data_IF_380213805948
#
_entry.id   IF_380213805948
#
_cell.length_a   1.000
_cell.length_b   1.000
_cell.length_c   1.000
_cell.angle_alpha   90.00
_cell.angle_beta   90.00
_cell.angle_gamma   90.00
#
_symmetry.space_group_name_H-M   'P 1'
#
loop_
_entity.id
_entity.type
_entity.pdbx_description
1 polymer ?
#
# COMPACT_ATOMS: atom_id res chain seq x y z
N UNK A 1 28.73 -13.70 -2.38
CA UNK A 1 27.90 -14.63 -3.69
C UNK A 1 26.36 -14.89 -3.44
N UNK A 2 26.00 -13.39 -3.36
CA UNK A 2 24.51 -13.09 -3.73
C UNK A 2 24.60 -12.07 -4.08
N UNK A 3 25.12 -11.40 -5.37
CA UNK A 3 24.94 -10.69 -6.46
C UNK A 3 23.83 -11.68 -7.55
N UNK A 4 23.92 -12.88 -7.51
CA UNK A 4 23.44 -13.50 -8.76
C UNK A 4 21.71 -13.39 -8.65
N UNK A 5 21.53 -13.05 -7.32
CA UNK A 5 19.85 -13.34 -7.18
C UNK A 5 18.92 -12.30 -6.83
N UNK A 6 19.60 -11.19 -7.54
CA UNK A 6 19.09 -9.78 -8.40
C UNK A 6 19.22 -10.04 -9.66
N UNK A 7 19.80 -10.07 -10.29
CA UNK A 7 20.72 -10.44 -11.92
C UNK A 7 20.36 -9.08 -12.23
N UNK A 8 20.17 -8.73 -13.62
CA UNK A 8 20.22 -7.60 -14.34
C UNK A 8 19.18 -6.90 -13.29
N UNK A 9 19.53 -5.64 -12.97
CA UNK A 9 18.27 -4.53 -12.03
C UNK A 9 18.17 -3.39 -12.53
N UNK A 10 17.20 -3.17 -12.66
CA UNK A 10 16.76 -1.78 -12.76
C UNK A 10 16.30 -1.25 -11.49
N UNK A 11 16.51 -0.11 -11.50
CA UNK A 11 16.29 1.19 -10.67
C UNK A 11 15.84 2.30 -10.85
N UNK A 12 13.91 2.21 -10.59
CA UNK A 12 13.25 3.14 -10.99
C UNK A 12 12.96 3.94 -9.70
N UNK A 13 13.68 5.62 -9.66
CA UNK A 13 13.69 6.00 -8.54
C UNK A 13 12.56 7.40 -8.91
N UNK A 14 11.80 7.91 -7.88
CA UNK A 14 11.34 9.14 -7.73
C UNK A 14 11.92 10.30 -6.86
N UNK A 15 12.65 11.47 -8.09
CA UNK A 15 13.88 11.89 -7.50
C UNK A 15 13.26 13.20 -6.70
N UNK A 16 11.78 13.37 -6.53
CA UNK A 16 10.98 14.36 -5.75
C UNK A 16 10.58 13.41 -4.35
N UNK A 17 10.93 12.12 -3.99
CA UNK A 17 10.66 11.54 -2.81
C UNK A 17 11.24 12.52 -1.57
N UNK A 18 10.97 12.41 -0.31
CA UNK A 18 11.55 12.98 0.76
C UNK A 18 12.09 14.46 0.60
N UNK A 19 10.92 15.22 -0.48
CA UNK A 19 11.50 16.74 -0.48
C UNK A 19 12.64 16.70 -1.71
N UNK A 20 12.49 16.26 -2.70
CA UNK A 20 13.99 16.07 -3.40
C UNK A 20 15.28 15.42 -3.01
N UNK A 21 14.90 14.71 -1.93
CA UNK A 21 15.92 13.73 -1.60
C UNK A 21 16.32 12.86 -2.24
N UNK A 22 15.07 12.46 -3.02
CA UNK A 22 14.63 11.11 -3.61
C UNK A 22 15.83 10.93 -4.61
N UNK A 23 16.52 11.70 -5.40
CA UNK A 23 17.71 11.53 -6.57
C UNK A 23 19.12 11.35 -5.26
N UNK A 24 19.43 12.07 -4.55
CA UNK A 24 20.84 11.60 -3.70
C UNK A 24 20.63 10.21 -3.31
N UNK A 25 19.20 9.93 -2.27
CA UNK A 25 18.97 8.62 -1.94
C UNK A 25 19.33 7.64 -3.48
N UNK A 26 18.49 7.58 -4.54
CA UNK A 26 18.47 6.63 -5.55
C UNK A 26 20.52 6.71 -6.15
N UNK A 27 21.12 7.40 -5.95
CA UNK A 27 22.96 7.38 -6.58
C UNK A 27 23.55 6.49 -4.99
N UNK A 28 22.82 6.74 -4.02
CA UNK A 28 23.73 5.65 -2.66
C UNK A 28 22.96 4.15 -2.88
N UNK A 29 22.08 4.20 -3.65
CA UNK A 29 21.82 2.58 -4.00
C UNK A 29 22.72 2.33 -5.09
N UNK A 30 22.60 2.90 -6.04
CA UNK A 30 23.53 2.21 -7.46
C UNK A 30 25.09 2.16 -6.40
N UNK A 31 25.25 3.04 -5.94
CA UNK A 31 26.68 2.89 -5.34
C UNK A 31 27.20 1.57 -5.06
N UNK A 32 26.06 2.01 -3.52
CA UNK A 32 26.06 0.20 -2.68
C UNK A 32 25.69 -0.94 -3.70
N UNK A 33 24.72 -1.34 -4.99
CA UNK A 33 24.53 -1.92 -5.80
C UNK A 33 26.03 -2.64 -6.15
N UNK A 34 26.64 -1.36 -7.04
CA UNK A 34 28.01 -1.48 -7.30
C UNK A 34 29.24 -2.00 -6.90
N UNK A 35 28.95 -1.86 -5.66
CA UNK A 35 30.16 -2.33 -4.44
C UNK A 35 29.66 -3.77 -4.22
N UNK A 36 28.64 -3.90 -4.16
CA UNK A 36 28.09 -5.59 -3.93
C UNK A 36 28.07 -6.10 -5.75
N UNK A 37 28.53 -6.05 -6.03
CA UNK A 37 28.80 -6.13 -7.34
C UNK A 37 27.51 -6.59 -8.83
N UNK A 38 26.51 -6.11 -7.94
CA UNK A 38 24.96 -6.43 -8.87
C UNK A 38 25.37 -5.14 -10.39
N UNK A 39 24.51 -5.68 -11.45
CA UNK A 39 24.62 -5.18 -12.30
C UNK A 39 23.60 -4.83 -12.49
N UNK A 40 23.06 -3.34 -12.57
CA UNK A 40 22.15 -2.31 -12.64
C UNK A 40 22.36 -1.27 -13.48
N UNK A 41 21.01 -0.47 -14.03
CA UNK A 41 20.75 0.53 -14.53
C UNK A 41 19.82 1.58 -13.40
N UNK A 42 20.17 2.67 -13.54
CA UNK A 42 19.31 4.10 -13.50
C UNK A 42 18.21 4.61 -13.72
N UNK A 43 16.66 4.71 -13.57
CA UNK A 43 16.05 5.45 -14.23
C UNK A 43 15.18 6.24 -13.51
N UNK A 44 14.89 7.78 -13.86
CA UNK A 44 14.09 8.94 -12.61
C UNK A 44 12.72 8.97 -13.56
N UNK A 45 11.45 8.78 -12.41
CA UNK A 45 10.55 9.48 -12.75
C UNK A 45 10.49 10.69 -13.46
N UNK A 46 9.63 11.18 -14.05
CA UNK A 46 9.30 12.47 -14.61
C UNK A 46 8.27 13.09 -14.03
N UNK A 47 7.12 11.78 -14.17
CA UNK A 47 5.80 12.26 -13.74
C UNK A 47 4.87 11.17 -13.26
N UNK A 48 3.64 11.31 -13.03
CA UNK A 48 2.63 10.61 -12.52
C UNK A 48 2.16 9.90 -13.76
N UNK A 49 2.45 8.05 -13.14
CA UNK A 49 2.14 6.82 -14.33
C UNK A 49 3.19 6.33 -14.96
N UNK A 50 4.71 7.15 -14.70
CA UNK A 50 6.34 7.15 -15.49
C UNK A 50 6.50 5.63 -14.68
N UNK A 51 6.22 5.67 -13.64
CA UNK A 51 7.19 4.60 -13.00
C UNK A 51 6.23 3.04 -13.55
N UNK A 52 4.88 3.25 -13.70
CA UNK A 52 4.26 1.84 -14.89
C UNK A 52 4.64 1.68 -15.83
N UNK A 53 4.52 2.85 -16.87
CA UNK A 53 5.24 2.52 -18.20
C UNK A 53 6.77 1.52 -18.32
N UNK A 54 7.54 2.21 -17.11
CA UNK A 54 9.12 1.94 -16.87
C UNK A 54 8.73 0.59 -16.23
N UNK A 55 8.45 0.05 -15.57
CA UNK A 55 8.08 -1.52 -14.99
C UNK A 55 7.59 -2.37 -16.27
N UNK A 56 6.79 -1.84 -17.20
CA UNK A 56 6.53 -2.69 -18.39
C UNK A 56 7.81 -3.36 -19.13
N UNK A 57 8.44 -1.88 -19.17
CA UNK A 57 9.35 -1.51 -20.31
C UNK A 57 10.61 -2.67 -20.12
N UNK A 58 10.25 -2.83 -18.76
CA UNK A 58 11.62 -4.21 -18.00
C UNK A 58 11.49 -5.20 -18.49
N UNK A 59 10.10 -5.62 -18.57
CA UNK A 59 10.10 -6.74 -18.85
C UNK A 59 10.88 -7.63 -19.83
N UNK A 60 11.58 -8.62 -20.15
CA UNK A 60 12.69 -9.41 -20.69
C UNK A 60 14.22 -8.80 -20.86
N UNK A 61 14.12 -7.45 -20.24
CA UNK A 61 15.46 -7.10 -20.37
C UNK A 61 16.07 -7.26 -18.63
N UNK A 62 15.25 -6.89 -17.89
CA UNK A 62 15.49 -7.18 -16.37
C UNK A 62 14.88 -8.00 -15.39
N UNK A 63 15.55 -8.43 -15.12
CA UNK A 63 15.65 -10.00 -13.72
C UNK A 63 14.69 -9.32 -12.56
N UNK A 64 15.02 -7.51 -12.23
CA UNK A 64 15.03 -7.23 -10.92
C UNK A 64 14.12 -5.82 -10.79
N UNK A 65 13.13 -5.46 -10.36
CA UNK A 65 13.20 -3.86 -10.50
C UNK A 65 13.16 -3.59 -8.98
N UNK A 66 14.14 -2.48 -9.00
CA UNK A 66 14.01 -2.17 -7.28
C UNK A 66 13.19 -0.57 -7.53
N UNK A 67 11.90 -0.63 -7.01
CA UNK A 67 11.01 1.07 -6.65
C UNK A 67 11.47 1.29 -5.62
N UNK A 68 12.79 2.46 -6.02
CA UNK A 68 13.19 3.26 -4.90
C UNK A 68 12.44 4.29 -4.96
N UNK A 69 11.64 4.64 -3.80
CA UNK A 69 10.63 5.89 -3.46
C UNK A 69 9.69 5.50 -2.54
N UNK A 70 8.15 5.80 -2.30
CA UNK A 70 7.16 5.90 -1.36
C UNK A 70 6.28 5.22 -1.75
N UNK A 71 5.44 4.56 -1.18
CA UNK A 71 4.14 3.98 -1.62
C UNK A 71 3.76 4.32 -2.74
N UNK A 72 3.41 5.46 -2.98
CA UNK A 72 2.68 5.62 -4.69
C UNK A 72 3.92 5.25 -5.92
N UNK A 73 5.06 5.37 -5.57
CA UNK A 73 5.99 4.70 -6.81
C UNK A 73 5.73 3.45 -6.93
N UNK A 74 5.41 2.78 -5.31
CA UNK A 74 5.39 1.27 -5.13
C UNK A 74 4.09 0.56 -6.34
N UNK A 75 3.14 1.35 -5.86
CA UNK A 75 1.92 1.28 -6.46
C UNK A 75 1.97 1.22 -7.82
N UNK A 76 2.54 2.35 -8.46
CA UNK A 76 2.57 2.35 -10.19
C UNK A 76 3.34 1.43 -10.49
N UNK A 77 4.14 0.72 -10.12
CA UNK A 77 5.33 -0.33 -10.57
C UNK A 77 4.66 -1.30 -10.06
N UNK A 78 3.85 -1.72 -9.46
CA UNK A 78 2.86 -2.68 -8.80
C UNK A 78 1.81 -2.86 -10.08
N UNK A 79 0.99 -1.42 -10.46
CA UNK A 79 0.19 -1.72 -11.40
C UNK A 79 0.64 -1.74 -12.79
N UNK A 80 2.09 -1.44 -13.02
CA UNK A 80 2.66 -1.81 -14.24
C UNK A 80 3.29 -3.13 -14.49
N UNK A 81 3.57 -3.89 -13.34
CA UNK A 81 4.06 -4.99 -13.35
C UNK A 81 2.46 -6.21 -13.51
N UNK A 82 1.42 -5.70 -13.22
CA UNK A 82 -0.31 -6.65 -13.54
C UNK A 82 -0.46 -6.71 -14.96
N UNK A 83 0.45 -5.78 -15.18
CA UNK A 83 -0.03 -5.43 -16.68
C UNK A 83 0.78 -6.63 -17.58
N UNK A 84 1.64 -7.17 -16.80
CA UNK A 84 2.32 -8.16 -17.80
C UNK A 84 1.85 -9.64 -17.53
N UNK A 85 1.86 -10.46 -18.44
CA UNK A 85 1.85 -11.82 -18.21
C UNK A 85 2.99 -12.32 -17.31
N UNK A 86 2.42 -12.67 -16.35
CA UNK A 86 3.25 -13.43 -14.91
C UNK A 86 4.33 -13.99 -15.26
N UNK A 87 4.25 -15.10 -16.17
CA UNK A 87 6.04 -15.24 -16.28
C UNK A 87 7.01 -14.47 -17.53
N UNK A 88 6.77 -12.94 -17.17
CA UNK A 88 7.50 -12.02 -17.58
C UNK A 88 7.71 -11.20 -17.03
N UNK A 89 6.36 -11.20 -15.65
CA UNK A 89 7.14 -9.83 -14.63
C UNK A 89 8.40 -10.35 -13.68
N UNK A 90 9.10 -9.37 -13.58
CA UNK A 90 10.16 -8.51 -13.18
C UNK A 90 10.51 -9.59 -11.33
N UNK A 91 11.03 -9.07 -10.73
CA UNK A 91 11.54 -9.35 -9.79
C UNK A 91 11.08 -8.24 -8.87
N UNK A 92 9.81 -8.20 -8.22
CA UNK A 92 10.15 -6.30 -7.12
C UNK A 92 11.08 -6.55 -5.71
N UNK A 93 11.72 -5.67 -5.84
CA UNK A 93 12.57 -5.16 -4.62
C UNK A 93 11.76 -3.60 -4.35
N UNK A 94 11.80 -3.16 -3.03
CA UNK A 94 11.47 -2.07 -2.44
C UNK A 94 12.81 -1.65 -1.91
N UNK A 95 12.54 -0.08 -2.39
CA UNK A 95 14.23 0.69 -1.25
C UNK A 95 13.26 1.84 -0.68
N UNK A 96 12.57 1.96 0.32
CA UNK A 96 12.42 2.83 1.07
C UNK A 96 12.65 4.37 1.20
N UNK A 97 12.05 5.25 0.58
CA UNK A 97 12.47 6.52 0.60
C UNK A 97 10.83 7.89 0.63
N UNK A 98 10.16 6.77 0.59
CA UNK A 98 8.76 7.99 1.63
C UNK A 98 8.80 8.23 2.61
N UNK A 99 7.43 8.85 3.31
CA UNK A 99 6.93 9.10 4.35
C UNK A 99 6.36 8.28 4.89
N UNK A 100 6.02 7.60 4.53
CA UNK A 100 4.88 6.12 4.73
C UNK A 100 5.57 5.02 4.66
N UNK A 101 5.79 4.43 3.63
CA UNK A 101 6.74 3.19 3.64
C UNK A 101 6.00 2.09 4.09
N UNK A 102 4.92 1.75 3.62
CA UNK A 102 3.95 0.58 4.23
C UNK A 102 4.19 -0.44 3.57
N UNK A 103 4.38 -0.84 2.39
CA UNK A 103 5.02 -2.01 1.68
C UNK A 103 6.44 -2.49 1.94
N UNK A 104 7.12 -1.34 2.50
CA UNK A 104 8.58 -1.82 2.99
C UNK A 104 8.64 -2.27 3.76
N UNK A 105 7.44 -1.68 5.12
CA UNK A 105 7.13 -2.35 6.69
C UNK A 105 6.56 -3.62 6.57
N UNK A 106 5.37 -4.13 5.13
CA UNK A 106 5.15 -5.43 5.07
C UNK A 106 6.03 -6.48 4.93
N UNK A 107 6.90 -6.19 3.51
CA UNK A 107 7.81 -6.90 3.61
C UNK A 107 9.32 -6.92 4.42
N UNK A 108 9.16 -6.24 5.29
CA UNK A 108 10.38 -6.39 6.88
C UNK A 108 11.69 -5.91 6.08
N UNK A 109 11.84 -4.69 4.83
CA UNK A 109 12.76 -4.01 4.29
C UNK A 109 12.78 -2.39 5.56
N UNK A 110 14.03 -2.27 5.77
CA UNK A 110 14.64 -1.16 6.28
C UNK A 110 14.51 0.37 6.03
N UNK A 111 13.86 0.99 6.74
CA UNK A 111 13.00 2.07 6.28
C UNK A 111 14.13 3.52 6.61
N UNK A 112 15.30 3.03 7.44
CA UNK A 112 15.48 4.31 7.79
C UNK A 112 17.16 4.11 7.10
N UNK A 113 17.50 3.63 6.50
CA UNK A 113 18.92 3.53 5.64
C UNK A 113 18.81 2.64 4.14
N UNK A 114 18.45 3.45 3.19
CA UNK A 114 18.62 2.91 1.55
C UNK A 114 20.39 2.13 1.28
N UNK A 115 21.40 1.86 2.10
CA UNK A 115 22.23 0.66 2.03
C UNK A 115 21.56 -0.36 2.82
N UNK A 116 20.87 -0.57 3.69
CA UNK A 116 20.09 -1.59 4.67
C UNK A 116 19.29 -2.28 4.26
N UNK A 117 18.65 -1.19 3.24
CA UNK A 117 17.59 -1.74 2.24
C UNK A 117 18.03 -3.22 1.23
N UNK A 118 19.01 -2.31 0.45
CA UNK A 118 19.45 -3.23 -0.52
C UNK A 118 19.92 -4.10 0.41
N UNK A 119 21.10 -4.16 1.07
CA UNK A 119 21.77 -5.50 2.05
C UNK A 119 20.07 -6.34 2.09
N UNK A 120 18.94 -6.06 2.71
CA UNK A 120 17.54 -6.80 2.97
C UNK A 120 17.43 -7.40 1.63
N UNK A 121 16.97 -6.84 0.23
CA UNK A 121 16.35 -7.07 -0.85
C UNK A 121 18.01 -8.56 -1.24
N UNK A 122 19.61 -8.60 -1.32
CA UNK A 122 20.29 -9.05 -1.85
C UNK A 122 20.15 -10.28 -0.94
N UNK A 123 20.01 -10.36 1.12
CA UNK A 123 20.23 -11.39 1.54
C UNK A 123 18.67 -11.85 2.04
N UNK A 124 17.80 -11.62 1.58
CA UNK A 124 16.74 -11.76 2.23
C UNK A 124 16.31 -12.92 0.90
N UNK A 125 14.63 -12.67 1.22
CA UNK A 125 14.17 -14.02 0.31
C UNK A 125 13.38 -13.65 -0.90
N UNK A 126 12.96 -14.52 -1.92
CA UNK A 126 12.03 -14.09 -2.19
C UNK A 126 10.89 -14.80 -2.12
N UNK A 127 9.48 -14.21 -2.12
CA UNK A 127 8.27 -14.93 -2.10
C UNK A 127 7.56 -14.21 -3.05
N UNK A 128 6.66 -15.46 -3.11
CA UNK A 128 5.10 -14.81 -3.73
C UNK A 128 4.23 -14.13 -2.75
N UNK A 129 3.87 -13.40 -3.69
CA UNK A 129 2.79 -12.24 -2.87
C UNK A 129 1.55 -12.13 -3.78
N UNK A 130 0.62 -12.09 -3.21
CA UNK A 130 -0.87 -11.37 -3.80
C UNK A 130 -0.98 -10.48 -3.97
N UNK A 131 -1.93 -9.55 -5.37
CA UNK A 131 -2.37 -8.13 -5.37
C UNK A 131 -4.10 -8.17 -5.23
N UNK A 132 -4.35 -7.23 -4.87
CA UNK A 132 -5.98 -7.05 -4.28
C UNK A 132 -6.22 -6.48 -5.94
N UNK A 133 -7.59 -6.74 -6.94
CA UNK A 133 -7.93 -5.30 -7.59
C UNK A 133 -8.95 -5.09 -7.42
N UNK A 134 -9.69 -3.89 -7.31
CA UNK A 134 -10.51 -2.94 -7.65
C UNK A 134 -11.28 -2.42 -9.26
N UNK A 135 -12.20 -3.29 -9.65
CA UNK A 135 -12.61 -3.08 -10.47
C UNK A 135 -11.44 -3.33 -11.81
N UNK A 136 -10.76 -2.42 -12.69
CA UNK A 136 -9.36 -2.79 -13.24
C UNK A 136 -8.48 -2.13 -12.39
N UNK A 137 -8.33 -1.33 -11.46
CA UNK A 137 -7.10 -0.76 -10.68
C UNK A 137 -6.54 -2.13 -9.60
N UNK A 138 -4.90 -2.20 -9.57
CA UNK A 138 -4.87 -3.00 -8.83
C UNK A 138 -3.83 -2.36 -7.48
N UNK A 139 -3.87 -2.52 -6.52
CA UNK A 139 -3.62 -2.36 -5.10
C UNK A 139 -2.79 -3.66 -4.43
N UNK A 140 -1.42 -3.14 -3.77
CA UNK A 140 -0.46 -3.59 -3.03
C UNK A 140 -0.68 -3.46 -1.75
N UNK A 141 -1.47 -2.81 -0.82
CA UNK A 141 -1.43 -2.76 0.33
C UNK A 141 -3.36 -2.43 0.87
N UNK A 142 -3.81 -1.51 0.18
CA UNK A 142 -4.77 -0.99 0.41
C UNK A 142 -6.30 -0.68 -0.44
N UNK A 143 -7.05 -0.79 0.19
CA UNK A 143 -8.10 -0.22 -0.49
C UNK A 143 -9.00 -0.09 0.92
N UNK A 144 -9.75 1.34 0.42
CA UNK A 144 -10.83 1.83 2.24
C UNK A 144 -11.53 3.05 1.31
N UNK A 145 -12.60 2.91 2.32
CA UNK A 145 -14.12 3.59 1.91
C UNK A 145 -14.31 4.34 2.99
N UNK A 146 -14.64 5.60 3.00
CA UNK A 146 -14.96 6.18 3.59
C UNK A 146 -14.21 7.24 4.30
N UNK A 147 -14.26 7.34 6.16
CA UNK A 147 -13.61 8.21 7.02
C UNK A 147 -12.09 7.98 6.55
N UNK A 148 -11.22 7.22 6.72
CA UNK A 148 -9.76 7.04 6.52
C UNK A 148 -9.30 7.01 5.05
N UNK A 149 -10.18 6.52 4.34
CA UNK A 149 -9.90 7.05 2.66
C UNK A 149 -9.41 8.63 2.78
N UNK A 150 -10.81 9.75 3.26
CA UNK A 150 -10.98 10.86 3.63
C UNK A 150 -9.80 11.24 4.02
N UNK A 151 -9.38 11.18 5.18
CA UNK A 151 -7.76 11.25 5.47
C UNK A 151 -6.81 11.35 5.10
N UNK A 152 -6.70 9.96 4.34
CA UNK A 152 -5.52 9.89 3.27
C UNK A 152 -5.20 10.46 2.01
N UNK A 153 -6.72 10.76 1.89
CA UNK A 153 -6.77 11.61 0.37
C UNK A 153 -6.51 13.26 0.72
N UNK A 154 -7.04 13.64 2.00
CA UNK A 154 -6.19 15.17 2.24
C UNK A 154 -4.81 15.01 2.56
N UNK A 155 -4.33 14.43 3.42
CA UNK A 155 -3.29 14.41 3.67
C UNK A 155 -1.99 14.56 2.32
N UNK A 156 -2.15 13.21 1.10
CA UNK A 156 -1.73 13.51 0.21
C UNK A 156 -1.99 14.93 -1.03
N UNK A 157 -2.92 15.55 -0.63
CA UNK A 157 -3.04 16.83 -1.30
C UNK A 157 -2.28 18.04 -0.87
N UNK A 158 -2.18 17.69 0.79
CA UNK A 158 -1.30 18.69 1.50
C UNK A 158 -0.20 18.38 1.08
N UNK A 159 0.56 17.28 1.33
CA UNK A 159 1.72 16.94 0.60
C UNK A 159 2.13 17.52 -0.51
N UNK A 160 1.18 17.57 -1.53
CA UNK A 160 1.65 17.64 -2.62
C UNK A 160 1.57 19.53 -2.92
N UNK A 161 0.84 19.91 -2.13
CA UNK A 161 0.89 21.57 -1.93
C UNK A 161 2.05 22.10 -0.83
N UNK A 162 3.42 21.09 -0.99
CA UNK A 162 4.42 21.15 0.01
C UNK A 162 3.96 21.58 1.60
N UNK A 163 2.62 21.49 2.46
CA UNK A 163 2.96 21.99 3.90
C UNK A 163 3.43 20.92 4.73
N UNK A 164 4.50 21.49 5.27
CA UNK A 164 5.51 20.46 5.85
C UNK A 164 5.49 19.14 6.92
N UNK A 165 5.95 18.53 7.02
CA UNK A 165 5.15 17.28 7.91
C UNK A 165 5.27 17.71 8.90
N UNK A 166 4.12 17.74 9.58
CA UNK A 166 3.90 17.68 10.94
C UNK A 166 2.74 16.71 11.03
N UNK A 167 3.03 15.37 10.85
CA UNK A 167 2.20 14.03 10.41
C UNK A 167 1.20 14.09 11.57
N UNK A 168 1.20 14.33 12.58
CA UNK A 168 0.47 14.23 14.13
C UNK A 168 -0.84 14.91 14.07
N UNK A 169 -0.29 16.35 13.54
CA UNK A 169 -1.30 17.48 14.43
C UNK A 169 -1.97 17.86 12.98
N UNK A 170 -2.26 17.23 11.78
CA UNK A 170 -2.52 17.56 10.60
C UNK A 170 -3.54 16.40 10.55
N UNK A 171 -3.32 15.36 10.58
CA UNK A 171 -4.26 13.95 10.72
C UNK A 171 -5.22 14.33 12.10
N UNK A 172 -5.05 14.80 13.04
CA UNK A 172 -6.26 15.08 13.72
C UNK A 172 -6.78 16.54 13.48
N UNK A 173 -6.17 17.36 13.03
CA UNK A 173 -7.38 18.87 12.40
C UNK A 173 -8.20 18.29 11.24
N UNK A 174 -7.65 17.32 10.35
CA UNK A 174 -8.63 17.13 9.37
C UNK A 174 -9.30 15.83 9.70
N UNK A 175 -9.36 15.00 10.47
CA UNK A 175 -9.75 14.14 11.29
C UNK A 175 -11.03 14.79 12.04
N UNK A 176 -10.97 15.77 12.69
CA UNK A 176 -11.86 16.21 13.51
C UNK A 176 -13.07 16.75 12.43
N UNK A 177 -12.58 17.31 11.35
CA UNK A 177 -13.59 18.11 10.21
C UNK A 177 -14.26 17.62 9.58
N UNK A 178 -13.74 16.09 9.21
CA UNK A 178 -14.27 14.92 8.50
C UNK A 178 -14.99 14.42 9.18
N UNK A 179 -14.79 14.13 10.38
CA UNK A 179 -15.41 13.53 11.85
C UNK A 179 -16.96 13.96 11.90
N UNK A 180 -16.95 15.01 11.91
CA UNK A 180 -18.04 16.31 11.84
C UNK A 180 -19.26 16.35 10.99
N UNK A 181 -18.36 15.67 9.60
CA UNK A 181 -18.80 15.55 7.98
C UNK A 181 -19.65 14.04 8.63
N UNK A 182 -18.91 12.99 8.75
CA UNK A 182 -18.86 11.64 8.64
C UNK A 182 -19.60 10.93 9.83
N UNK A 183 -20.77 11.64 10.99
CA UNK A 183 -20.74 11.28 11.65
C UNK A 183 -22.20 9.92 11.70
N UNK A 184 -22.69 9.88 10.48
CA UNK A 184 -23.48 8.98 10.72
C UNK A 184 -23.16 7.82 9.58
N UNK A 185 -21.66 7.67 8.99
CA UNK A 185 -20.93 7.09 8.42
C UNK A 185 -22.01 6.56 6.74
N UNK A 186 -21.56 5.81 5.69
CA UNK A 186 -22.23 5.48 4.51
C UNK A 186 -22.84 4.25 4.69
N UNK A 187 -23.90 4.18 3.81
CA UNK A 187 -24.77 3.39 3.86
C UNK A 187 -24.37 2.12 2.80
N UNK A 188 -23.87 0.73 3.20
CA UNK A 188 -23.48 0.02 1.67
C UNK A 188 -23.95 -1.19 2.30
N UNK A 189 -24.18 -2.30 0.89
CA UNK A 189 -24.95 -3.85 0.39
C UNK A 189 -23.66 -4.41 -0.20
N UNK A 190 -24.24 -5.72 -0.03
CA UNK A 190 -22.86 -6.47 -0.94
C UNK A 190 -23.31 -7.71 -1.06
N UNK A 191 -22.31 -8.38 -1.66
CA UNK A 191 -22.10 -9.99 -1.63
C UNK A 191 -20.33 -10.42 -1.36
N UNK A 192 -20.01 -10.72 -0.17
CA UNK A 192 -18.89 -11.29 0.23
C UNK A 192 -18.98 -12.82 -0.16
N UNK A 193 -17.65 -13.21 -1.12
CA UNK A 193 -17.41 -14.78 -1.38
C UNK A 193 -18.71 -15.73 -1.03
N UNK A 194 -19.74 -15.01 -1.71
CA UNK A 194 -21.54 -15.52 -2.49
C UNK A 194 -22.07 -15.27 -1.01
N UNK A 195 -21.89 -14.65 -0.19
CA UNK A 195 -22.90 -14.42 1.00
C UNK A 195 -22.91 -13.10 0.56
N UNK A 196 -24.71 -12.85 0.78
CA UNK A 196 -25.33 -11.73 0.67
C UNK A 196 -25.12 -10.68 1.76
N UNK A 197 -24.99 -9.62 2.06
CA UNK A 197 -24.62 -8.59 2.87
C UNK A 197 -25.83 -7.88 2.97
N UNK A 198 -26.72 -7.98 4.10
CA UNK A 198 -27.55 -6.56 4.18
C UNK A 198 -27.19 -5.62 4.25
N UNK A 199 -28.03 -4.35 3.92
CA UNK A 199 -27.53 -2.99 4.29
C UNK A 199 -27.40 -2.81 5.65
N UNK A 200 -26.15 -2.32 5.64
CA UNK A 200 -25.42 -1.81 7.17
C UNK A 200 -24.96 -0.43 6.37
N UNK A 201 -24.31 0.32 7.87
CA UNK A 201 -24.29 1.23 7.78
C UNK A 201 -22.39 1.33 8.09
N UNK A 202 -21.30 1.42 7.62
CA UNK A 202 -20.19 1.91 8.09
C UNK A 202 -19.67 3.07 7.87
N UNK A 203 -18.70 3.91 8.69
CA UNK A 203 -17.56 4.98 8.92
C UNK A 203 -16.50 4.43 8.35
N UNK A 204 -15.89 3.73 8.67
CA UNK A 204 -14.90 2.52 7.73
C UNK A 204 -15.25 1.27 7.30
N UNK A 205 -14.39 1.22 5.89
CA UNK A 205 -14.43 -0.31 5.47
C UNK A 205 -13.07 -0.28 4.57
N UNK A 206 -11.96 -1.26 4.96
CA UNK A 206 -10.72 -1.47 4.67
C UNK A 206 -10.90 -2.49 4.14
N UNK A 207 -10.33 -2.59 3.13
CA UNK A 207 -9.65 -4.18 2.22
C UNK A 207 -8.25 -4.32 2.48
N UNK A 208 -6.87 -5.15 3.03
CA UNK A 208 -6.03 -5.46 3.00
C UNK A 208 -5.53 -6.45 2.43
N UNK A 209 -4.39 -5.92 1.73
CA UNK A 209 -3.34 -7.34 1.43
C UNK A 209 -2.45 -7.44 2.76
N UNK A 210 -1.91 -5.58 2.84
CA UNK A 210 -0.97 -5.84 4.09
C UNK A 210 -1.65 -5.57 5.57
N UNK A 211 -0.61 -5.78 6.42
CA UNK A 211 -1.17 -5.30 7.80
C UNK A 211 -1.40 -4.21 8.66
N UNK A 212 -0.65 -3.01 7.44
CA UNK A 212 -0.62 -1.19 7.48
C UNK A 212 -0.78 -0.73 6.49
N UNK A 213 -1.38 0.37 6.68
CA UNK A 213 -1.08 1.54 5.63
C UNK A 213 -0.94 3.09 6.33
N UNK A 214 -0.93 4.00 6.12
CA UNK A 214 -1.03 5.82 6.30
C UNK A 214 0.30 5.61 7.63
N UNK A 215 0.94 5.15 6.62
CA UNK A 215 2.32 5.39 7.45
C UNK A 215 2.26 4.19 9.05
N UNK A 216 1.74 3.31 8.87
CA UNK A 216 1.77 2.19 9.70
C UNK A 216 0.57 2.01 11.00
N UNK A 217 -0.86 2.37 10.71
CA UNK A 217 -1.49 2.01 11.45
C UNK A 217 -1.83 0.81 11.02
N UNK A 218 -2.24 -0.43 12.00
CA UNK A 218 -2.20 -1.44 11.96
C UNK A 218 -3.76 -2.02 11.74
N UNK A 219 -3.98 -1.73 10.66
CA UNK A 219 -5.88 -1.79 10.47
C UNK A 219 -5.94 -3.38 10.46
N UNK A 220 -5.39 -3.80 9.57
CA UNK A 220 -5.76 -5.46 9.90
C UNK A 220 -4.32 -6.49 10.09
N UNK A 221 -3.86 -6.47 11.54
CA UNK A 221 -2.43 -6.86 12.07
C UNK A 221 -2.27 -8.33 11.84
N UNK A 222 -3.09 -8.85 11.35
CA UNK A 222 -2.94 -10.49 10.97
C UNK A 222 -2.91 -10.77 9.74
N UNK A 223 -2.96 -9.65 8.90
CA UNK A 223 -3.01 -9.93 7.30
C UNK A 223 -1.32 -10.66 6.78
N UNK A 224 -2.08 -11.15 6.24
CA UNK A 224 -0.78 -11.83 5.16
C UNK A 224 -0.88 -12.13 3.87
N UNK A 225 0.42 -11.14 3.01
CA UNK A 225 0.30 -11.23 1.51
C UNK A 225 0.59 -12.53 0.90
N UNK A 226 0.57 -13.32 1.31
CA UNK A 226 0.12 -14.68 0.49
C UNK A 226 0.01 -15.62 1.03
N UNK A 227 -1.62 -15.50 1.71
CA UNK A 227 -2.44 -16.69 1.82
C UNK A 227 -3.84 -17.04 0.75
N UNK A 228 -3.94 -15.94 0.28
CA UNK A 228 -4.66 -16.09 -1.08
C UNK A 228 -6.26 -15.44 -0.78
N UNK A 229 -5.99 -14.71 0.27
CA UNK A 229 -7.43 -13.98 1.13
C UNK A 229 -6.73 -12.15 1.47
N UNK A 230 -8.30 -11.73 1.20
CA UNK A 230 -8.05 -10.12 1.42
C UNK A 230 -8.59 -9.79 3.14
N UNK A 231 -7.79 -9.18 3.49
CA UNK A 231 -8.14 -9.00 5.39
C UNK A 231 -9.77 -7.88 5.17
N UNK A 232 -10.47 -7.84 5.91
CA UNK A 232 -11.31 -6.97 5.89
C UNK A 232 -11.32 -6.39 7.22
N UNK A 233 -11.56 -4.96 7.06
CA UNK A 233 -11.65 -4.07 8.59
C UNK A 233 -12.57 -3.49 8.50
N UNK A 234 -14.01 -3.39 9.16
CA UNK A 234 -15.09 -2.35 8.77
C UNK A 234 -15.44 -1.76 10.35
N UNK A 235 -16.11 -0.89 10.24
CA UNK A 235 -17.21 -0.44 11.50
C UNK A 235 -18.58 -1.09 11.80
N UNK A 236 -18.80 -1.20 12.34
CA UNK A 236 -20.41 -1.71 12.79
C UNK A 236 -20.69 -0.68 14.28
N UNK A 237 -21.92 -0.43 14.07
CA UNK A 237 -22.58 0.57 14.94
C UNK A 237 -22.14 1.63 14.72
N UNK A 238 -22.65 2.36 15.93
CA UNK A 238 -22.86 4.03 16.09
C UNK A 238 -21.61 4.10 17.56
N UNK A 239 -20.04 4.05 17.25
CA UNK A 239 -19.64 4.37 18.27
C UNK A 239 -19.39 6.03 18.29
N UNK A 240 -19.65 6.57 19.54
CA UNK A 240 -19.44 8.06 19.96
C UNK A 240 -17.89 8.78 19.19
N UNK A 241 -18.38 9.74 19.51
CA UNK A 241 -17.11 10.65 18.85
C UNK A 241 -15.37 9.82 19.47
N UNK A 242 -15.85 10.31 21.61
CA UNK A 242 -14.42 10.13 21.80
C UNK A 242 -13.98 8.56 21.83
N UNK A 243 -15.12 7.46 21.27
CA UNK A 243 -14.99 6.06 21.17
C UNK A 243 -14.27 5.76 19.84
N UNK A 244 -14.82 6.65 18.90
CA UNK A 244 -14.14 6.63 17.51
C UNK A 244 -12.78 7.01 17.45
N UNK A 245 -12.16 8.15 18.26
CA UNK A 245 -10.73 8.66 18.67
C UNK A 245 -9.89 7.67 19.14
N UNK A 246 -10.41 7.04 20.29
CA UNK A 246 -9.81 5.79 20.75
C UNK A 246 -9.28 4.90 20.34
N UNK A 247 -10.27 4.35 19.26
CA UNK A 247 -10.48 3.49 18.28
C UNK A 247 -9.38 3.57 16.85
N UNK A 248 -9.02 4.72 16.73
CA UNK A 248 -8.21 5.16 15.98
C UNK A 248 -6.82 5.59 16.33
N UNK A 249 -6.74 5.54 17.50
CA UNK A 249 -5.79 5.60 18.86
C UNK A 249 -4.82 3.98 18.36
N UNK A 250 -5.89 3.14 18.75
CA UNK A 250 -5.98 2.05 19.36
C UNK A 250 -5.23 0.98 17.99
N UNK A 251 -5.64 1.51 16.46
CA UNK A 251 -5.84 1.36 15.41
C UNK A 251 -4.79 1.19 14.91
N UNK A 252 -3.67 2.57 15.62
CA UNK A 252 -1.91 2.80 15.18
C UNK A 252 -1.40 1.35 15.58
N UNK A 253 -1.81 0.78 16.63
CA UNK A 253 -1.23 -0.75 17.69
C UNK A 253 -1.22 -1.69 17.04
N UNK A 254 -3.11 -1.74 16.31
CA UNK A 254 -3.93 -3.03 16.14
C UNK A 254 -4.54 -3.42 17.35
N UNK A 255 -4.59 -2.45 18.16
CA UNK A 255 -5.40 -2.89 19.92
C UNK A 255 -7.25 -2.87 19.06
N UNK A 256 -7.40 -1.90 18.14
CA UNK A 256 -8.60 -1.83 17.91
C UNK A 256 -9.51 -3.14 17.22
N UNK A 257 -8.79 -4.24 17.31
CA UNK A 257 -9.27 -5.64 16.70
C UNK A 257 -10.58 -6.31 18.43
N UNK A 258 -10.06 -6.16 18.88
CA UNK A 258 -10.66 -6.59 19.84
C UNK A 258 -12.14 -5.63 20.68
N UNK A 259 -12.59 -4.24 19.84
CA UNK A 259 -13.45 -3.70 19.66
C UNK A 259 -15.12 -4.19 19.73
N UNK A 260 -16.01 -3.99 20.00
CA UNK A 260 -17.55 -4.61 19.54
C UNK A 260 -17.62 -3.93 18.17
N UNK A 261 -17.12 -2.80 18.08
CA UNK A 261 -17.54 -1.91 16.56
C UNK A 261 -15.98 -1.89 15.67
N UNK A 262 -15.06 -2.94 15.72
CA UNK A 262 -14.49 -3.06 14.40
C UNK A 262 -14.82 -5.12 14.13
N UNK A 263 -15.13 -4.70 13.00
CA UNK A 263 -15.40 -6.14 12.44
C UNK A 263 -14.05 -6.50 12.01
N UNK A 264 -13.62 -8.19 11.88
CA UNK A 264 -12.29 -8.15 11.35
C UNK A 264 -13.54 -9.41 10.81
N UNK A 265 -12.91 -9.47 8.82
CA UNK A 265 -13.47 -11.01 8.28
C UNK A 265 -12.37 -10.84 7.05
N UNK A 266 -12.20 -12.38 6.46
CA UNK A 266 -11.28 -12.72 5.31
C UNK A 266 -12.37 -12.80 4.22
N UNK A 267 -11.84 -12.31 3.29
CA UNK A 267 -12.81 -12.53 1.42
C UNK A 267 -11.68 -12.75 0.69
N UNK A 268 -11.95 -13.46 -0.62
CA UNK A 268 -11.11 -13.98 -2.00
C UNK A 268 -12.12 -12.65 -2.71
N UNK A 269 -13.48 -12.54 -2.86
CA UNK A 269 -13.92 -11.91 -4.05
C UNK A 269 -15.08 -11.07 -3.22
N UNK A 270 -15.70 -9.32 -3.30
CA UNK A 270 -16.62 -9.04 -2.98
C UNK A 270 -17.42 -8.11 -3.98
N UNK A 271 -18.18 -8.19 -4.10
CA UNK A 271 -18.81 -6.74 -4.63
C UNK A 271 -19.57 -5.75 -3.68
N UNK A 272 -18.78 -4.76 -3.60
CA UNK A 272 -19.73 -3.95 -3.01
C UNK A 272 -20.61 -2.56 -3.17
N UNK A 273 -21.89 -2.31 -3.52
CA UNK A 273 -22.76 -1.35 -3.71
C UNK A 273 -23.05 -0.16 -2.17
N UNK A 274 -22.59 1.34 -2.43
CA UNK A 274 -22.92 2.39 -1.53
C UNK A 274 -23.90 3.21 -2.54
N UNK A 275 -24.77 3.87 -1.39
CA UNK A 275 -25.68 4.68 -1.36
C UNK A 275 -25.89 5.79 -2.47
N UNK A 276 -24.44 6.01 -2.29
CA UNK A 276 -24.08 7.19 -2.72
C UNK A 276 -22.47 7.72 -2.73
N UNK A 277 -21.95 8.42 -3.49
CA UNK A 277 -20.30 8.32 -3.53
C UNK A 277 -19.74 8.97 -2.09
N UNK A 278 -18.56 8.32 -1.58
CA UNK A 278 -18.05 8.43 -0.99
C UNK A 278 -16.41 8.24 -0.83
N UNK A 279 -15.43 9.18 -0.09
CA UNK A 279 -14.34 8.86 -0.17
C UNK A 279 -13.86 7.25 -0.62
N UNK A 280 -12.97 7.19 -1.09
CA UNK A 280 -12.08 5.89 -1.80
C UNK A 280 -10.89 6.14 -2.17
N UNK A 281 -10.20 5.18 -1.58
CA UNK A 281 -8.37 5.15 -1.94
C UNK A 281 -7.72 3.94 -1.99
N UNK A 282 -6.85 4.05 -3.13
CA UNK A 282 -6.45 2.50 -3.49
C UNK A 282 -5.31 2.99 -3.54
N UNK A 283 -4.03 2.55 -2.43
CA UNK A 283 -2.53 2.47 -2.23
C UNK A 283 -2.77 4.16 -1.83
N UNK A 284 -3.27 5.01 -1.80
CA UNK A 284 -3.30 6.53 -1.48
C UNK A 284 -4.15 7.01 -2.34
N UNK A 285 -4.26 6.67 -3.81
CA UNK A 285 -5.06 7.26 -5.04
C UNK A 285 -6.30 7.45 -5.32
N UNK A 286 -6.70 8.24 -5.23
CA UNK A 286 -8.46 8.31 -5.30
C UNK A 286 -8.93 7.47 -6.45
N UNK A 287 -10.24 6.76 -5.80
CA UNK A 287 -11.09 6.01 -6.37
C UNK A 287 -12.28 6.66 -6.35
N UNK A 288 -13.03 6.75 -7.94
CA UNK A 288 -14.47 6.75 -7.63
C UNK A 288 -15.75 6.09 -7.98
N UNK A 289 -16.67 6.51 -7.66
CA UNK A 289 -18.01 5.61 -8.16
C UNK A 289 -18.61 5.38 -6.55
N UNK A 290 -20.09 4.26 -7.45
CA UNK A 290 -20.65 3.69 -5.85
C UNK A 290 -20.62 2.20 -6.00
N UNK A 291 -19.70 1.56 -7.11
CA UNK A 291 -20.09 0.02 -6.77
C UNK A 291 -18.91 -0.52 -7.07
N UNK A 292 -18.07 -1.27 -6.51
CA UNK A 292 -17.12 -1.72 -6.74
C UNK A 292 -16.85 -3.07 -6.51
N UNK A 293 -16.33 -4.06 -7.78
CA UNK A 293 -15.97 -5.14 -7.76
C UNK A 293 -14.52 -5.53 -7.14
N UNK A 294 -14.05 -6.89 -5.79
CA UNK A 294 -12.83 -6.38 -5.43
C UNK A 294 -12.75 -8.01 -5.31
N UNK A 295 -11.17 -8.23 -6.12
CA UNK A 295 -10.93 -9.88 -5.53
C UNK A 295 -9.26 -9.41 -5.66
N UNK A 296 -8.80 -11.09 -4.79
CA UNK A 296 -7.59 -11.33 -5.04
C UNK A 296 -7.02 -11.83 -5.82
N UNK A 297 -5.94 -11.72 -6.34
CA UNK A 297 -5.18 -11.97 -7.57
C UNK A 297 -3.73 -13.03 -6.89
N UNK A 298 -4.09 -14.32 -6.47
CA UNK A 298 -3.24 -15.25 -5.76
C UNK A 298 -2.14 -15.26 -6.45
N UNK A 299 -0.58 -14.73 -5.68
CA UNK A 299 0.65 -15.20 -6.46
C UNK A 299 0.73 -14.59 -7.12
N UNK A 300 0.73 -13.39 -7.37
CA UNK A 300 0.59 -12.17 -8.34
C UNK A 300 2.18 -11.77 -9.08
N UNK A 301 3.11 -11.48 -7.80
CA UNK A 301 3.84 -11.35 -7.79
C UNK A 301 5.37 -12.05 -7.15
N UNK A 302 6.31 -11.81 -7.66
CA UNK A 302 7.57 -12.13 -6.70
C UNK A 302 8.29 -11.04 -6.26
N UNK A 303 8.27 -11.08 -4.71
CA UNK A 303 8.92 -9.82 -4.18
C UNK A 303 10.11 -10.17 -3.21
N UNK A 304 11.13 -9.66 -2.85
CA UNK A 304 12.34 -9.38 -2.31
C UNK A 304 11.69 -8.98 -0.82
N UNK A 305 11.65 -9.82 0.04
CA UNK A 305 11.62 -9.60 1.60
C UNK A 305 12.75 -9.62 3.07
N UNK A 306 13.12 -8.86 3.37
CA UNK A 306 13.41 -9.39 4.79
C UNK A 306 13.53 -10.57 5.11
N UNK A 307 14.99 -10.65 6.10
CA UNK A 307 14.84 -12.14 6.77
C UNK A 307 13.85 -12.19 7.92
N UNK A 308 13.09 -11.42 8.44
CA UNK A 308 12.18 -10.76 9.23
C UNK A 308 10.74 -11.03 8.97
N UNK A 309 10.51 -11.06 8.33
CA UNK A 309 9.29 -11.19 7.42
C UNK A 309 8.75 -12.64 8.65
N UNK A 310 7.41 -11.75 9.07
CA UNK A 310 6.71 -13.10 9.67
C UNK A 310 5.42 -14.01 9.24
N UNK A 311 4.97 -13.76 7.70
CA UNK A 311 4.18 -14.75 7.16
C UNK A 311 4.59 -15.07 6.06
#
# INVERSE_FOLDING_TARGET
MHASQLGRTLVIANPASRSGRGRKGAHVVCEHLGRRGVSHELVFTEGDGDASKLAREAAGSFHTILATGGDGLVHEVVCGLMRLPRAQRPVLGVIPLGSGNDYARTLAIPRNSPRLAVDACLEGRMRHVEVGCVNDTWFAETLSFGLDAAVALEARERHAEGAGSGLLGHYADSAARLFARAADGWTWSGVIDGELMDSARALLFAVQVGPTYGGGFAIAPGANPSDGVLDLCYSIGHPTTPHLLALLGAARFGLHTGSAHALLRYARELSLDFSEELPVQVDGEPLHGTHFDIHVEPRALVVLSGRSVRW
#
